data_IF_398773281154
#
_entry.id   IF_398773281154
#
_cell.length_a   1.000
_cell.length_b   1.000
_cell.length_c   1.000
_cell.angle_alpha   90.00
_cell.angle_beta   90.00
_cell.angle_gamma   90.00
#
_symmetry.space_group_name_H-M   'P 1'
#
loop_
_entity.id
_entity.type
_entity.pdbx_description
1 polymer ?
#
# COMPACT_ATOMS: atom_id res chain seq x y z
N UNK A 1 8.74 24.81 -83.52
CA UNK A 1 8.66 23.35 -82.85
C UNK A 1 9.89 23.09 -81.92
N UNK A 2 9.63 23.27 -81.14
CA UNK A 2 10.81 23.37 -80.00
C UNK A 2 9.70 23.21 -78.28
N UNK A 3 10.12 21.82 -77.90
CA UNK A 3 9.58 21.61 -76.53
C UNK A 3 10.54 21.34 -75.33
N UNK A 4 10.01 21.56 -74.27
CA UNK A 4 10.07 21.20 -72.89
C UNK A 4 10.85 20.90 -72.15
N UNK A 5 11.35 21.56 -71.30
CA UNK A 5 10.75 20.50 -69.86
C UNK A 5 10.60 21.85 -68.78
N UNK A 6 9.74 22.09 -67.57
CA UNK A 6 9.56 22.36 -66.40
C UNK A 6 9.82 21.25 -65.58
N UNK A 7 11.18 21.11 -64.94
CA UNK A 7 11.21 20.62 -63.58
C UNK A 7 10.42 20.97 -62.76
N UNK A 8 9.31 20.36 -62.41
CA UNK A 8 8.87 20.83 -60.65
C UNK A 8 9.81 20.05 -59.66
N UNK A 9 10.86 19.91 -58.44
CA UNK A 9 10.99 19.86 -58.06
C UNK A 9 10.19 19.92 -56.76
N UNK A 10 9.72 18.78 -55.98
CA UNK A 10 8.62 18.47 -55.15
C UNK A 10 9.47 18.33 -54.10
N UNK A 11 9.88 19.61 -53.02
CA UNK A 11 10.58 19.03 -51.68
C UNK A 11 9.82 18.81 -50.74
N UNK A 12 9.59 17.48 -50.41
CA UNK A 12 9.33 16.81 -49.19
C UNK A 12 10.05 17.11 -47.82
N UNK A 13 9.17 18.18 -47.20
CA UNK A 13 9.76 18.44 -46.02
C UNK A 13 8.94 17.61 -44.65
N UNK A 14 9.96 16.57 -44.53
CA UNK A 14 9.51 15.40 -43.58
C UNK A 14 9.78 16.40 -42.32
N UNK A 15 8.77 16.76 -41.92
CA UNK A 15 8.90 17.11 -40.38
C UNK A 15 8.89 16.06 -39.14
N UNK A 16 10.44 15.82 -39.34
CA UNK A 16 10.62 14.89 -37.88
C UNK A 16 9.60 15.06 -36.60
N UNK A 17 8.66 15.04 -36.23
CA UNK A 17 8.16 15.13 -34.58
C UNK A 17 8.34 14.03 -34.14
N UNK A 18 9.30 14.51 -33.01
CA UNK A 18 9.88 13.89 -31.91
C UNK A 18 8.83 13.38 -31.36
N UNK A 19 8.31 11.65 -31.40
CA UNK A 19 7.72 10.99 -30.53
C UNK A 19 8.24 10.94 -28.89
N UNK A 20 7.63 12.49 -28.44
CA UNK A 20 8.15 12.35 -27.06
C UNK A 20 6.61 11.50 -26.24
N UNK A 21 7.18 10.29 -26.30
CA UNK A 21 6.66 9.51 -25.59
C UNK A 21 5.93 9.98 -24.12
N UNK A 22 5.20 10.71 -23.63
CA UNK A 22 4.25 11.33 -22.94
C UNK A 22 3.50 10.10 -22.02
N UNK A 23 5.21 9.27 -21.12
CA UNK A 23 4.56 8.42 -20.23
C UNK A 23 3.50 8.90 -19.08
N UNK A 24 2.48 8.31 -19.10
CA UNK A 24 1.12 9.12 -18.08
C UNK A 24 1.76 8.36 -16.85
N UNK A 25 2.66 9.36 -16.18
CA UNK A 25 2.78 9.00 -15.14
C UNK A 25 1.21 8.77 -14.27
N UNK A 26 1.12 7.53 -13.87
CA UNK A 26 0.13 7.08 -13.48
C UNK A 26 -0.37 7.75 -11.91
N UNK A 27 -1.43 8.64 -12.38
CA UNK A 27 -1.15 9.44 -10.98
C UNK A 27 -1.75 8.52 -9.48
N UNK A 28 -0.53 8.08 -8.71
CA UNK A 28 -0.63 7.75 -7.56
C UNK A 28 -1.73 8.43 -6.62
N UNK A 29 -2.22 7.35 -6.58
CA UNK A 29 -3.35 7.41 -5.36
C UNK A 29 -2.90 8.46 -4.46
N UNK A 30 -3.57 9.46 -3.88
CA UNK A 30 -2.92 10.02 -2.49
C UNK A 30 -3.52 9.02 -1.38
N UNK A 31 -2.00 9.23 -0.25
CA UNK A 31 -2.48 8.82 1.18
C UNK A 31 -3.90 8.85 1.64
N UNK A 32 -4.72 8.00 2.15
CA UNK A 32 -6.08 8.45 2.53
C UNK A 32 -5.14 8.93 4.47
N UNK A 33 -6.21 10.22 4.45
CA UNK A 33 -5.89 10.47 6.21
C UNK A 33 -6.71 9.79 7.16
N UNK A 34 -6.60 9.20 8.28
CA UNK A 34 -7.38 8.30 9.05
C UNK A 34 -7.16 9.08 10.31
N UNK A 35 -8.61 9.19 10.97
CA UNK A 35 -8.78 10.03 12.54
C UNK A 35 -8.31 8.52 13.25
N UNK A 36 -9.78 7.94 13.03
CA UNK A 36 -10.01 6.91 13.54
C UNK A 36 -10.89 5.55 12.79
N UNK A 37 -10.44 4.31 13.55
CA UNK A 37 -11.65 3.13 12.49
C UNK A 37 -13.15 3.00 12.04
N UNK A 38 -13.36 2.79 11.27
CA UNK A 38 -14.91 2.57 10.59
C UNK A 38 -15.13 1.34 10.87
N UNK A 39 -15.83 1.42 12.11
CA UNK A 39 -16.09 0.69 12.85
C UNK A 39 -16.83 0.27 14.41
N UNK A 40 -17.95 -0.63 14.07
CA UNK A 40 -18.78 -1.39 15.23
C UNK A 40 -17.93 -2.08 16.10
N UNK A 41 -17.13 -3.13 16.09
CA UNK A 41 -16.57 -3.62 16.77
C UNK A 41 -15.69 -2.65 17.88
N UNK A 42 -15.29 -3.19 18.94
CA UNK A 42 -14.57 -2.74 20.20
C UNK A 42 -13.24 -3.03 20.34
N UNK A 43 -13.13 -2.24 19.20
CA UNK A 43 -11.45 -2.91 19.30
C UNK A 43 -10.70 -1.26 18.85
N UNK A 44 -9.26 -1.05 19.52
CA UNK A 44 -8.49 -0.02 19.60
C UNK A 44 -7.28 0.00 19.07
N UNK A 45 -6.31 0.81 18.52
CA UNK A 45 -5.02 0.66 18.73
C UNK A 45 -4.55 1.51 19.47
N UNK A 46 -3.59 1.52 20.41
CA UNK A 46 -2.63 2.08 21.00
C UNK A 46 -1.54 2.25 20.16
N UNK A 47 -0.96 3.94 19.71
CA UNK A 47 -0.26 4.23 19.10
C UNK A 47 1.10 5.02 19.58
N UNK A 48 2.46 4.53 19.40
CA UNK A 48 3.74 5.53 19.22
C UNK A 48 4.26 5.86 19.13
N UNK A 49 4.59 7.41 19.14
CA UNK A 49 5.75 8.40 18.19
C UNK A 49 7.04 8.04 18.79
N UNK A 50 7.74 7.83 18.18
CA UNK A 50 8.89 8.10 18.75
C UNK A 50 9.79 9.33 17.87
N UNK A 51 10.17 10.08 18.72
CA UNK A 51 10.61 11.37 18.41
C UNK A 51 12.21 11.57 17.91
N UNK A 52 13.13 10.94 18.89
CA UNK A 52 14.60 10.26 18.64
C UNK A 52 15.16 9.92 19.66
N UNK A 53 14.80 10.09 21.14
CA UNK A 53 15.23 8.97 22.15
C UNK A 53 14.86 7.98 22.96
N UNK A 54 13.92 7.43 22.50
CA UNK A 54 13.03 6.37 23.12
C UNK A 54 13.53 5.96 24.46
N UNK A 55 13.23 7.15 25.70
CA UNK A 55 13.69 6.29 26.79
C UNK A 55 12.57 5.60 27.39
N UNK A 56 11.61 5.44 27.07
CA UNK A 56 10.20 4.92 27.32
C UNK A 56 9.90 3.04 26.40
N UNK A 57 10.81 3.16 25.37
CA UNK A 57 10.67 1.86 24.75
C UNK A 57 10.47 0.55 25.62
N UNK A 58 11.91 0.51 26.37
CA UNK A 58 11.92 -1.04 27.13
C UNK A 58 10.72 -0.99 28.16
N UNK A 59 10.07 -0.15 29.03
CA UNK A 59 9.10 0.05 30.13
C UNK A 59 7.59 -0.61 28.79
N UNK A 60 7.89 0.60 27.93
CA UNK A 60 6.66 0.34 27.13
C UNK A 60 6.32 -1.37 27.00
N UNK A 61 7.15 -1.94 26.27
CA UNK A 61 6.78 -3.15 25.74
C UNK A 61 7.32 -4.25 26.26
N UNK A 62 7.42 -4.25 28.13
CA UNK A 62 7.46 -4.94 29.09
C UNK A 62 6.09 -5.46 29.29
N UNK A 63 5.59 -3.91 29.12
CA UNK A 63 4.04 -3.62 29.76
C UNK A 63 3.21 -4.41 28.43
N UNK A 64 3.33 -4.01 27.45
CA UNK A 64 2.49 -5.05 26.21
C UNK A 64 2.85 -6.31 26.12
N UNK A 65 4.10 -6.68 26.02
CA UNK A 65 4.48 -8.51 26.54
C UNK A 65 3.45 -8.82 27.44
N UNK A 66 3.72 -8.15 29.23
CA UNK A 66 3.10 -9.06 30.47
C UNK A 66 1.18 -9.14 30.20
N UNK A 67 0.92 -7.69 29.43
CA UNK A 67 -0.37 -7.77 29.02
C UNK A 67 -1.07 -9.14 27.85
N UNK A 68 -0.22 -8.81 27.03
CA UNK A 68 -0.77 -9.72 25.50
C UNK A 68 -0.75 -8.61 24.96
N UNK A 69 -0.74 -7.43 24.50
CA UNK A 69 -1.48 -6.16 23.75
C UNK A 69 -0.60 -5.93 22.73
N UNK A 70 -0.95 -6.38 21.51
CA UNK A 70 0.12 -5.44 20.19
C UNK A 70 -0.54 -4.07 20.00
N UNK A 71 0.54 -3.51 19.40
CA UNK A 71 0.92 -1.54 19.36
C UNK A 71 1.46 -1.47 18.06
N UNK A 72 1.04 -0.33 17.45
CA UNK A 72 2.23 0.52 16.40
C UNK A 72 2.91 1.50 17.05
N UNK A 73 4.18 1.56 16.38
CA UNK A 73 5.07 2.40 16.41
C UNK A 73 5.34 2.80 15.43
N UNK A 74 5.33 4.59 15.09
CA UNK A 74 5.55 5.08 14.19
C UNK A 74 7.17 5.94 14.67
N UNK A 75 7.84 5.34 13.97
CA UNK A 75 9.67 5.77 14.16
C UNK A 75 9.87 6.40 13.40
N UNK A 76 10.85 7.86 13.63
CA UNK A 76 11.97 8.38 13.15
C UNK A 76 13.25 7.79 12.42
N UNK A 77 13.59 8.53 11.71
CA UNK A 77 14.68 7.78 11.02
C UNK A 77 15.78 8.10 12.15
N UNK A 78 15.92 9.70 12.72
CA UNK A 78 17.03 9.81 13.89
C UNK A 78 16.86 9.03 15.45
N UNK A 79 15.32 8.53 15.55
CA UNK A 79 15.55 7.54 16.61
C UNK A 79 15.97 6.27 16.57
N UNK A 80 15.95 5.99 15.08
CA UNK A 80 16.40 4.45 14.33
C UNK A 80 17.68 4.97 14.60
N UNK A 81 18.21 5.77 14.25
CA UNK A 81 19.82 5.48 14.11
C UNK A 81 20.84 5.80 15.41
N UNK A 82 20.12 6.56 16.52
CA UNK A 82 20.44 7.02 17.69
C UNK A 82 20.56 5.41 18.80
N UNK A 83 19.14 5.14 18.26
CA UNK A 83 18.66 3.51 19.01
C UNK A 83 18.48 2.53 18.61
N UNK A 84 19.41 1.87 17.42
CA UNK A 84 19.23 1.07 16.60
C UNK A 84 18.85 -0.03 17.26
N UNK A 85 19.48 -0.39 18.39
CA UNK A 85 19.00 -1.88 19.34
C UNK A 85 17.46 -1.50 19.98
N UNK A 86 17.03 -0.39 20.03
CA UNK A 86 16.31 -0.53 21.06
C UNK A 86 14.57 -0.61 19.56
N UNK A 87 15.31 -0.07 18.30
CA UNK A 87 14.01 -0.16 17.31
C UNK A 87 13.67 -1.69 16.79
N UNK A 88 15.47 -2.39 16.90
CA UNK A 88 15.20 -4.09 16.83
C UNK A 88 14.73 -4.77 17.70
N UNK A 89 14.62 -4.52 18.99
CA UNK A 89 13.42 -4.69 20.50
C UNK A 89 12.33 -4.84 19.67
N UNK A 90 11.63 -3.40 19.31
CA UNK A 90 10.57 -3.03 19.04
C UNK A 90 9.91 -4.17 17.82
N UNK A 91 10.92 -4.86 16.99
CA UNK A 91 10.39 -5.29 15.71
C UNK A 91 10.19 -6.94 16.16
N UNK A 92 11.29 -7.48 16.91
CA UNK A 92 11.01 -8.68 17.29
C UNK A 92 10.56 -9.23 18.62
N UNK A 93 9.96 -7.84 19.26
CA UNK A 93 8.68 -7.95 20.61
C UNK A 93 7.89 -8.81 20.35
N UNK A 94 7.21 -9.64 21.37
CA UNK A 94 6.63 -10.64 21.31
C UNK A 94 5.11 -9.98 22.49
N UNK A 95 3.64 -10.09 21.69
CA UNK A 95 3.32 -9.92 20.69
C UNK A 95 3.72 -9.57 19.22
N UNK A 96 3.89 -9.48 18.30
CA UNK A 96 4.45 -8.42 17.28
C UNK A 96 3.96 -7.33 16.94
N UNK A 97 4.74 -5.99 16.96
CA UNK A 97 4.22 -5.00 17.19
C UNK A 97 4.06 -4.81 15.34
N UNK A 98 3.67 -3.45 15.29
CA UNK A 98 3.57 -2.74 13.57
C UNK A 98 4.62 -1.55 13.44
N UNK A 99 4.97 -1.88 12.80
CA UNK A 99 5.64 -0.09 12.29
C UNK A 99 5.67 0.45 11.32
N UNK A 100 5.33 1.43 11.72
CA UNK A 100 5.05 2.59 10.89
C UNK A 100 6.14 3.69 10.27
N UNK A 101 6.14 4.83 9.50
CA UNK A 101 7.19 5.80 9.84
C UNK A 101 6.22 6.75 9.83
N UNK A 102 7.38 7.84 10.72
CA UNK A 102 7.10 8.94 11.17
C UNK A 102 8.29 9.95 10.79
N UNK A 103 8.63 10.01 9.60
CA UNK A 103 9.81 10.57 8.81
C UNK A 103 10.98 10.89 9.44
N UNK A 104 12.36 11.06 9.27
CA UNK A 104 13.37 10.91 9.22
C UNK A 104 14.10 11.49 10.63
N UNK A 105 14.05 13.61 10.33
CA UNK A 105 14.07 14.16 11.11
C UNK A 105 12.74 14.72 11.81
N UNK A 106 12.00 14.30 11.84
CA UNK A 106 10.55 15.20 12.21
C UNK A 106 10.18 16.52 11.87
N UNK A 107 10.33 17.22 10.39
CA UNK A 107 9.80 18.26 10.37
C UNK A 107 8.03 18.20 10.22
N UNK A 108 7.85 20.10 9.91
CA UNK A 108 6.78 19.56 9.49
C UNK A 108 6.72 19.66 7.96
N UNK A 109 5.46 18.50 7.64
CA UNK A 109 5.40 18.14 5.76
C UNK A 109 4.87 19.51 5.31
N UNK A 110 4.20 19.91 6.10
CA UNK A 110 3.25 21.25 5.50
C UNK A 110 4.41 22.06 4.90
N UNK A 111 5.71 22.32 5.32
CA UNK A 111 6.69 23.15 4.93
C UNK A 111 7.45 22.64 3.86
N UNK A 112 7.30 21.79 3.16
CA UNK A 112 8.18 20.53 2.77
C UNK A 112 7.54 20.84 1.19
N UNK A 113 9.01 20.70 0.37
CA UNK A 113 8.30 20.23 -1.22
C UNK A 113 7.96 18.73 -1.32
N UNK A 114 7.60 17.69 -2.09
CA UNK A 114 7.68 16.68 -2.36
C UNK A 114 8.66 16.07 -2.10
N UNK A 115 9.52 16.45 -3.11
CA UNK A 115 11.47 15.88 -3.15
C UNK A 115 11.25 15.77 -1.81
N UNK A 116 11.48 16.73 -0.98
CA UNK A 116 12.05 16.68 0.55
C UNK A 116 11.52 15.41 1.11
N UNK A 117 9.81 15.72 1.38
CA UNK A 117 8.75 14.67 1.62
C UNK A 117 9.05 13.08 1.49
N UNK A 118 9.67 12.77 0.01
CA UNK A 118 9.89 11.69 -0.30
C UNK A 118 11.49 11.33 0.13
N UNK A 119 12.27 12.03 0.04
CA UNK A 119 13.71 11.77 1.00
C UNK A 119 13.56 11.55 2.52
N UNK A 120 12.52 11.76 3.45
CA UNK A 120 12.43 11.97 4.62
C UNK A 120 11.99 10.34 4.99
N UNK A 121 11.00 10.35 3.62
CA UNK A 121 10.18 9.00 3.84
C UNK A 121 10.84 7.61 3.63
N UNK A 122 11.79 7.94 2.59
CA UNK A 122 12.35 6.82 1.93
C UNK A 122 13.65 6.37 2.97
N UNK A 123 14.47 7.12 3.61
CA UNK A 123 15.70 7.50 4.49
C UNK A 123 15.16 6.32 5.56
N UNK A 124 14.14 7.18 6.16
CA UNK A 124 13.51 6.67 7.35
C UNK A 124 13.02 4.98 6.90
N UNK A 125 12.43 4.53 5.70
CA UNK A 125 12.19 2.95 5.40
C UNK A 125 13.71 2.17 4.99
N UNK A 126 14.75 3.00 4.66
CA UNK A 126 15.32 1.77 4.48
C UNK A 126 16.43 1.81 5.89
N UNK A 127 16.21 2.60 6.56
CA UNK A 127 17.00 2.48 7.69
C UNK A 127 16.30 1.24 8.36
N UNK A 128 14.90 1.16 9.09
CA UNK A 128 14.07 0.40 9.48
C UNK A 128 14.37 -1.12 8.65
N UNK A 129 14.26 -0.84 7.82
CA UNK A 129 14.48 -1.92 7.07
C UNK A 129 15.66 -2.96 6.83
N UNK A 130 16.81 -2.24 7.19
CA UNK A 130 18.28 -2.54 6.78
C UNK A 130 18.57 -3.34 8.80
N UNK A 131 17.84 -2.74 9.28
CA UNK A 131 17.80 -2.81 10.89
C UNK A 131 16.91 -4.25 11.38
N UNK A 132 15.76 -4.41 10.25
CA UNK A 132 15.29 -4.58 11.34
C UNK A 132 14.08 -6.19 9.91
N UNK A 133 14.55 -5.82 8.75
CA UNK A 133 14.33 -6.82 7.68
C UNK A 133 12.55 -6.18 7.59
N UNK A 134 11.71 -5.28 8.13
CA UNK A 134 10.65 -5.01 8.18
C UNK A 134 10.36 -3.77 7.53
N UNK A 135 9.13 -3.75 6.89
CA UNK A 135 9.25 -2.69 6.39
C UNK A 135 8.40 -1.52 7.04
N UNK A 136 8.01 -0.58 6.76
CA UNK A 136 7.16 0.46 7.52
C UNK A 136 5.64 0.67 6.93
N UNK A 137 6.12 0.68 5.41
CA UNK A 137 4.73 0.55 4.64
C UNK A 137 3.67 -0.25 4.80
N UNK A 138 2.19 -0.23 5.01
CA UNK A 138 1.86 1.29 3.76
C UNK A 138 1.60 2.42 4.83
N UNK A 139 1.99 2.43 6.27
CA UNK A 139 1.24 3.83 7.50
C UNK A 139 2.70 4.14 7.57
N UNK A 140 1.72 6.09 7.36
CA UNK A 140 2.87 6.95 7.57
C UNK A 140 1.92 7.77 8.71
N UNK A 141 2.88 8.59 9.69
CA UNK A 141 2.22 9.79 10.47
C UNK A 141 2.76 10.76 10.74
N UNK A 142 2.38 11.89 9.70
CA UNK A 142 3.24 13.44 9.50
C UNK A 142 3.46 13.79 10.94
N UNK A 143 4.90 14.24 11.56
CA UNK A 143 4.88 14.83 12.31
C UNK A 143 3.84 16.32 13.00
N UNK A 144 4.22 16.45 14.17
CA UNK A 144 2.99 17.55 14.61
C UNK A 144 1.50 17.48 14.21
N UNK A 145 1.00 15.74 13.31
CA UNK A 145 -0.03 16.04 12.75
C UNK A 145 -0.83 16.66 11.68
N UNK A 146 0.91 17.53 11.16
CA UNK A 146 0.85 18.21 10.19
C UNK A 146 0.42 18.01 8.47
N UNK A 147 -1.23 17.94 7.92
CA UNK A 147 -0.89 17.20 6.85
C UNK A 147 -1.89 18.32 5.75
N UNK A 148 -1.68 18.43 4.71
CA UNK A 148 -2.60 19.03 3.36
C UNK A 148 -2.56 17.68 2.49
N UNK A 149 -3.38 18.39 1.37
CA UNK A 149 -3.72 18.07 -0.04
C UNK A 149 -2.01 17.51 -0.33
N UNK A 150 -1.31 17.90 -0.69
CA UNK A 150 -0.34 18.05 -1.39
C UNK A 150 1.31 17.39 -0.18
N UNK A 151 0.74 17.29 0.93
CA UNK A 151 1.26 16.18 2.25
C UNK A 151 0.85 14.76 1.56
N UNK A 152 -0.91 14.74 1.36
CA UNK A 152 -1.13 13.55 1.24
C UNK A 152 -1.17 12.99 0.02
N UNK A 153 -0.62 13.59 -1.17
CA UNK A 153 -0.14 13.04 -2.66
C UNK A 153 1.03 12.69 -2.56
N UNK A 154 2.18 13.49 -1.96
CA UNK A 154 3.62 13.21 -2.25
C UNK A 154 3.68 11.88 -1.13
N UNK A 155 3.06 11.91 -0.05
CA UNK A 155 2.69 10.24 1.15
C UNK A 155 2.77 9.09 0.05
N UNK A 156 1.19 9.37 -0.59
CA UNK A 156 0.49 8.19 -1.49
C UNK A 156 1.62 7.84 -2.45
N UNK A 157 2.00 8.51 -3.21
CA UNK A 157 3.89 8.43 -4.26
C UNK A 157 4.49 7.90 -3.73
N UNK A 158 4.79 8.39 -2.61
CA UNK A 158 5.99 7.22 -2.06
C UNK A 158 5.82 5.76 -1.67
N UNK A 159 4.68 5.45 -1.65
CA UNK A 159 3.66 4.19 -0.97
C UNK A 159 3.34 3.99 -0.12
N UNK A 160 3.20 5.07 1.02
CA UNK A 160 2.17 5.29 1.92
C UNK A 160 0.48 5.38 1.48
N UNK A 161 -0.21 4.34 1.91
CA UNK A 161 -1.53 4.71 1.43
C UNK A 161 -2.44 5.01 2.32
N UNK A 162 -1.52 5.19 3.76
CA UNK A 162 -2.50 5.65 5.03
C UNK A 162 -1.51 6.71 5.60
N UNK A 163 -2.34 7.46 5.74
CA UNK A 163 -1.77 8.98 6.46
C UNK A 163 -2.44 8.75 7.61
N UNK A 164 -1.77 8.37 9.12
CA UNK A 164 -2.63 7.75 10.26
C UNK A 164 -2.43 9.40 11.37
N UNK A 165 -3.42 9.68 11.47
CA UNK A 165 -3.50 10.80 12.74
C UNK A 165 -4.28 9.77 14.04
N UNK A 166 -5.27 10.25 15.09
CA UNK A 166 -5.79 9.52 16.04
C UNK A 166 -6.73 10.66 16.33
N UNK A 167 -7.42 10.24 17.02
CA UNK A 167 -8.94 10.80 17.40
C UNK A 167 -8.95 11.38 18.98
N UNK A 168 -7.87 10.73 19.61
CA UNK A 168 -7.73 10.86 21.18
C UNK A 168 -6.04 11.22 21.35
N UNK A 169 -5.50 12.18 21.62
CA UNK A 169 -4.39 12.61 21.98
C UNK A 169 -4.21 12.56 23.68
N UNK A 170 -3.15 11.95 24.14
CA UNK A 170 -3.19 11.85 25.35
C UNK A 170 -2.27 12.98 25.92
N UNK A 171 -1.65 13.70 24.84
CA UNK A 171 -0.95 14.66 25.45
C UNK A 171 0.17 14.62 26.56
N UNK A 172 0.65 13.09 26.10
CA UNK A 172 1.90 12.68 27.47
C UNK A 172 3.25 13.21 27.24
N UNK A 173 3.47 13.62 26.40
CA UNK A 173 4.44 14.65 26.08
C UNK A 173 4.67 15.97 26.98
N UNK A 174 3.37 16.24 27.68
CA UNK A 174 3.77 17.66 28.14
C UNK A 174 4.49 17.07 29.48
N UNK A 175 4.65 15.82 29.93
CA UNK A 175 5.09 15.38 31.22
C UNK A 175 3.67 15.27 32.21
N UNK A 176 2.77 15.00 31.43
CA UNK A 176 1.26 14.64 32.43
C UNK A 176 1.36 13.30 33.50
N UNK A 177 0.45 13.54 34.68
CA UNK A 177 0.70 12.38 35.26
C UNK A 177 -0.37 11.00 34.80
N UNK A 178 -0.17 9.61 34.86
CA UNK A 178 -0.50 8.59 34.17
C UNK A 178 -2.57 8.89 34.76
N UNK A 179 -2.55 9.13 35.64
CA UNK A 179 -4.06 9.68 36.40
C UNK A 179 -4.61 11.00 34.95
N UNK A 180 -4.16 11.42 34.71
CA UNK A 180 -4.19 12.72 33.46
C UNK A 180 -4.32 12.01 31.93
N UNK A 181 -2.93 10.40 31.77
CA UNK A 181 -3.58 10.57 30.57
C UNK A 181 -4.93 9.11 30.84
N UNK A 182 -5.12 8.74 31.77
CA UNK A 182 -6.03 7.83 31.71
C UNK A 182 -7.38 8.13 32.07
N UNK A 183 -7.64 9.75 32.50
CA UNK A 183 -8.92 10.71 32.30
C UNK A 183 -9.07 11.12 30.69
N UNK A 184 -8.05 11.44 29.69
CA UNK A 184 -8.10 11.47 28.76
C UNK A 184 -8.75 10.44 27.63
N UNK A 185 -8.08 9.08 27.97
CA UNK A 185 -8.58 8.17 27.08
C UNK A 185 -9.43 7.00 27.77
N UNK A 186 -9.73 6.66 28.45
CA UNK A 186 -10.94 5.73 29.08
C UNK A 186 -12.23 6.69 29.08
N UNK A 187 -12.46 8.21 29.37
CA UNK A 187 -13.88 7.94 29.38
C UNK A 187 -14.15 8.42 27.45
N UNK A 188 -13.38 8.90 26.78
CA UNK A 188 -13.19 9.18 25.66
C UNK A 188 -13.26 7.79 24.04
N UNK A 189 -12.88 6.84 24.99
CA UNK A 189 -12.54 6.10 24.11
C UNK A 189 -14.04 5.80 23.21
N UNK A 190 -14.03 5.19 21.80
CA UNK A 190 -15.08 4.87 21.35
C UNK A 190 -14.61 3.67 20.06
N UNK A 191 -15.68 2.48 20.04
CA UNK A 191 -15.60 1.97 18.54
C UNK A 191 -14.41 2.23 17.42
N UNK A 192 -13.16 1.39 17.35
CA UNK A 192 -12.04 2.01 16.22
C UNK A 192 -11.04 3.22 16.86
N UNK A 193 -10.89 3.72 18.02
CA UNK A 193 -10.06 4.48 18.50
C UNK A 193 -9.07 4.34 18.36
N UNK A 194 -8.18 5.56 17.57
CA UNK A 194 -6.20 5.28 17.52
C UNK A 194 -5.72 6.12 18.78
N UNK A 195 -5.46 6.06 19.72
CA UNK A 195 -4.93 6.30 20.47
C UNK A 195 -3.40 7.19 20.43
N UNK A 196 -3.16 8.19 20.39
CA UNK A 196 -1.90 8.95 20.40
C UNK A 196 -0.63 9.07 21.89
N UNK A 197 0.47 8.33 21.44
CA UNK A 197 0.62 8.27 23.13
C UNK A 197 2.74 8.31 22.45
N UNK A 198 3.52 8.84 23.35
CA UNK A 198 4.83 8.87 23.08
C UNK A 198 6.14 7.63 23.65
N UNK A 199 7.02 7.69 23.16
CA UNK A 199 8.29 6.52 23.74
C UNK A 199 9.17 7.59 24.20
N UNK A 200 9.27 8.53 23.81
CA UNK A 200 10.27 9.83 24.58
C UNK A 200 10.19 9.69 25.72
N UNK A 201 11.52 10.24 26.21
CA UNK A 201 11.85 10.33 28.08
C UNK A 201 10.98 11.73 28.66
N UNK A 202 10.63 12.21 27.63
CA UNK A 202 9.29 13.78 27.93
C UNK A 202 8.20 12.99 28.35
N UNK A 203 7.43 11.79 27.81
CA UNK A 203 6.46 10.85 28.55
C UNK A 203 6.52 10.06 29.43
N UNK A 204 7.02 10.38 30.87
CA UNK A 204 7.42 9.70 31.71
C UNK A 204 6.06 9.16 32.26
N UNK A 205 4.71 9.59 32.37
CA UNK A 205 3.35 9.11 32.28
C UNK A 205 2.92 8.22 31.91
N UNK A 206 3.53 7.91 30.63
CA UNK A 206 2.77 6.53 29.75
C UNK A 206 3.21 5.44 29.95
N UNK A 207 4.08 5.20 30.67
CA UNK A 207 4.64 3.69 30.77
C UNK A 207 3.71 3.37 32.40
N UNK A 208 3.72 4.15 32.99
CA UNK A 208 2.83 4.31 34.17
C UNK A 208 1.39 3.95 34.20
N UNK A 209 0.61 4.93 33.23
CA UNK A 209 -0.53 4.92 32.83
C UNK A 209 -1.28 3.24 31.84
N UNK A 210 -0.39 2.79 31.46
CA UNK A 210 -0.31 1.89 30.51
C UNK A 210 -1.38 0.48 30.54
N UNK A 211 -0.72 -0.45 31.95
CA UNK A 211 -0.98 -1.43 32.73
C UNK A 211 -2.82 -0.85 33.13
N UNK A 212 -3.12 0.04 33.85
CA UNK A 212 -4.21 0.60 34.50
C UNK A 212 -5.23 0.55 32.55
N UNK A 213 -4.66 1.45 31.96
CA UNK A 213 -5.68 1.66 30.76
C UNK A 213 -5.90 0.40 29.84
N UNK A 214 -4.61 -0.53 29.85
CA UNK A 214 -5.06 -1.90 29.21
C UNK A 214 -6.42 -2.46 29.98
N UNK A 215 -5.90 -2.75 31.50
CA UNK A 215 -6.70 -3.02 32.20
C UNK A 215 -8.57 -2.87 32.42
N UNK A 216 -8.74 -1.55 32.44
CA UNK A 216 -9.97 -0.97 31.92
C UNK A 216 -10.64 -1.07 30.63
N UNK A 217 -9.99 -0.89 29.86
CA UNK A 217 -9.97 -0.98 28.39
C UNK A 217 -10.95 -2.54 28.41
N UNK A 218 -10.01 -3.20 28.61
CA UNK A 218 -10.48 -5.20 28.53
C UNK A 218 -11.83 -4.84 29.41
N UNK A 219 -11.78 -4.49 30.40
CA UNK A 219 -13.37 -4.60 31.47
C UNK A 219 -14.80 -3.79 30.45
N UNK A 220 -13.91 -2.85 29.41
CA UNK A 220 -15.04 -2.24 28.74
C UNK A 220 -15.36 -3.15 27.35
N UNK A 221 -14.54 -4.20 27.42
CA UNK A 221 -14.43 -5.46 25.70
C UNK A 221 -13.71 -4.95 25.25
N UNK A 222 -13.23 -3.80 25.06
CA UNK A 222 -12.73 -3.64 23.87
C UNK A 222 -10.55 -4.75 23.45
N UNK A 223 -10.77 -5.19 22.30
CA UNK A 223 -9.28 -5.57 21.89
C UNK A 223 -8.75 -4.80 21.32
N UNK A 224 -7.20 -5.35 21.71
CA UNK A 224 -6.17 -4.59 20.99
C UNK A 224 -5.73 -4.64 19.45
N UNK A 225 -5.11 -4.33 19.30
CA UNK A 225 -5.05 -4.21 17.44
C UNK A 225 -3.88 -3.19 16.92
N UNK A 226 -3.09 -3.40 15.94
CA UNK A 226 -2.30 -2.55 15.50
C UNK A 226 -3.12 -2.03 14.10
N UNK A 227 -2.46 -0.60 13.72
CA UNK A 227 -3.37 0.30 12.83
C UNK A 227 -4.02 -1.08 11.22
N UNK A 228 -3.02 -1.52 10.58
CA UNK A 228 -3.14 -2.21 9.97
C UNK A 228 -3.80 -3.08 9.89
N UNK A 229 -4.43 -4.20 11.22
CA UNK A 229 -5.89 -4.75 11.93
C UNK A 229 -6.75 -3.93 11.82
N UNK A 230 -6.83 -2.91 12.48
CA UNK A 230 -7.62 -1.99 12.28
C UNK A 230 -8.09 -1.88 11.03
N UNK A 231 -7.76 -1.52 10.38
CA UNK A 231 -7.90 -0.76 9.15
C UNK A 231 -8.10 -1.66 7.95
N UNK A 232 -8.09 -3.50 7.98
CA UNK A 232 -7.90 -4.23 7.64
C UNK A 232 -7.10 -4.14 6.09
N UNK A 233 -5.98 -3.51 6.72
CA UNK A 233 -4.63 -3.04 5.37
C UNK A 233 -4.03 -4.65 5.33
N UNK A 234 -4.00 -4.85 3.93
CA UNK A 234 -2.77 -6.01 3.61
C UNK A 234 -1.30 -6.27 4.59
N UNK A 235 -0.83 -7.53 4.79
CA UNK A 235 0.19 -8.13 5.67
C UNK A 235 1.54 -7.29 4.88
N UNK A 236 1.81 -6.69 5.66
CA UNK A 236 3.39 -5.73 5.70
C UNK A 236 4.56 -6.31 4.83
N UNK A 237 4.99 -6.04 3.49
CA UNK A 237 5.61 -6.62 2.92
C UNK A 237 5.31 -7.37 2.03
N UNK A 238 3.94 -7.44 2.04
CA UNK A 238 3.10 -8.00 0.83
C UNK A 238 3.46 -7.50 -0.66
N UNK A 239 3.47 -8.10 -1.54
CA UNK A 239 3.66 -7.27 -3.18
C UNK A 239 2.64 -6.51 -3.22
N UNK A 240 2.33 -5.26 -3.28
CA UNK A 240 0.51 -4.47 -3.52
C UNK A 240 0.46 -3.99 -5.11
N UNK A 241 -0.57 -3.59 -5.31
CA UNK A 241 -1.06 -3.44 -6.77
C UNK A 241 -1.96 -2.21 -6.21
N UNK A 242 -1.83 -0.53 -6.64
CA UNK A 242 -3.13 0.27 -6.59
C UNK A 242 -3.65 0.24 -7.79
N UNK A 243 -4.67 -0.12 -7.80
CA UNK A 243 -5.48 -0.23 -9.11
C UNK A 243 -5.96 1.24 -9.92
N UNK A 244 -5.82 1.36 -11.09
CA UNK A 244 -5.98 2.13 -11.60
C UNK A 244 -7.14 2.75 -12.86
N UNK A 245 -7.16 3.40 -13.45
CA UNK A 245 -8.09 3.44 -14.28
C UNK A 245 -8.23 2.43 -15.43
N UNK A 246 -9.32 1.84 -15.61
CA UNK A 246 -8.76 1.09 -16.81
C UNK A 246 -8.59 -0.40 -16.32
N UNK A 247 -8.11 -0.66 -15.35
CA UNK A 247 -7.82 -2.38 -14.85
C UNK A 247 -8.61 -2.90 -14.45
N UNK A 248 -8.85 -4.28 -14.90
CA UNK A 248 -9.04 -5.15 -14.17
C UNK A 248 -8.70 -6.18 -13.33
N UNK A 249 -9.11 -7.18 -12.84
CA UNK A 249 -8.32 -8.02 -11.86
C UNK A 249 -7.72 -9.17 -12.62
N UNK A 250 -8.38 -9.52 -14.29
CA UNK A 250 -7.27 -10.10 -15.59
C UNK A 250 -5.87 -9.41 -15.42
N UNK A 251 -6.29 -8.19 -15.73
CA UNK A 251 -5.12 -7.18 -16.01
C UNK A 251 -3.73 -7.27 -14.81
N UNK A 252 -4.28 -6.69 -13.89
CA UNK A 252 -3.53 -6.91 -12.35
C UNK A 252 -2.46 -8.36 -12.51
N UNK A 253 -3.97 -9.37 -12.88
CA UNK A 253 -3.27 -10.87 -12.22
C UNK A 253 -2.00 -11.36 -13.25
N UNK A 254 -2.33 -10.87 -14.34
CA UNK A 254 -0.95 -11.29 -15.61
C UNK A 254 0.13 -10.80 -15.58
N UNK A 255 0.11 -9.02 -15.22
CA UNK A 255 0.88 -8.04 -14.85
C UNK A 255 1.94 -8.82 -13.55
N UNK A 256 1.57 -9.54 -12.27
CA UNK A 256 2.16 -10.40 -11.64
C UNK A 256 2.26 -11.66 -11.69
N UNK A 257 1.91 -12.59 -13.24
CA UNK A 257 2.06 -13.68 -13.28
C UNK A 257 1.56 -14.66 -12.23
N UNK A 258 0.76 -13.96 -11.57
CA UNK A 258 -0.89 -14.33 -10.90
C UNK A 258 -2.28 -15.11 -11.17
N UNK A 259 -2.58 -15.96 -10.41
CA UNK A 259 -4.30 -16.30 -11.26
C UNK A 259 -5.10 -15.09 -10.86
N UNK A 260 -6.26 -14.71 -11.03
CA UNK A 260 -7.25 -14.24 -10.55
C UNK A 260 -8.30 -13.95 -9.62
N UNK A 261 -8.46 -15.85 -9.35
CA UNK A 261 -8.84 -16.56 -8.09
C UNK A 261 -7.99 -16.13 -6.94
N UNK A 262 -6.30 -16.45 -7.18
CA UNK A 262 -5.44 -16.40 -6.29
C UNK A 262 -5.62 -14.70 -5.68
N UNK A 263 -5.34 -13.91 -6.74
CA UNK A 263 -5.40 -12.30 -6.20
C UNK A 263 -7.19 -12.04 -5.62
N UNK A 264 -7.89 -12.32 -6.11
CA UNK A 264 -9.26 -12.55 -5.56
C UNK A 264 -9.30 -13.03 -4.25
N UNK A 265 -9.15 -14.14 -3.92
CA UNK A 265 -8.55 -14.66 -2.61
C UNK A 265 -7.80 -13.86 -1.53
N UNK A 266 -6.52 -13.44 -2.29
CA UNK A 266 -5.76 -12.80 -1.21
C UNK A 266 -5.99 -11.34 -0.78
N UNK A 267 -7.20 -10.84 -1.48
CA UNK A 267 -7.83 -9.90 -1.22
C UNK A 267 -9.31 -9.56 -0.95
N UNK A 268 -9.80 -10.89 -0.61
CA UNK A 268 -11.30 -10.95 -0.24
C UNK A 268 -12.25 -10.81 -1.06
N UNK A 269 -11.81 -10.24 -2.61
CA UNK A 269 -12.53 -9.89 -3.42
C UNK A 269 -13.74 -11.10 -3.49
N UNK A 270 -15.01 -11.11 -3.53
CA UNK A 270 -15.98 -12.30 -4.20
C UNK A 270 -16.61 -11.41 -5.60
N UNK A 271 -17.16 -10.75 -5.94
CA UNK A 271 -17.35 -9.88 -7.80
C UNK A 271 -16.00 -9.37 -7.85
N UNK A 272 -15.20 -10.40 -9.08
CA UNK A 272 -14.33 -10.07 -9.97
C UNK A 272 -14.85 -8.95 -10.92
N UNK A 273 -15.54 -8.28 -10.98
CA UNK A 273 -15.75 -7.07 -11.76
C UNK A 273 -16.03 -6.06 -10.82
N UNK A 274 -16.10 -6.04 -9.43
CA UNK A 274 -15.67 -4.52 -8.62
C UNK A 274 -14.35 -4.34 -7.75
N UNK A 275 -13.71 -4.08 -8.89
CA UNK A 275 -12.32 -2.98 -8.43
C UNK A 275 -12.74 -1.93 -8.79
N UNK A 276 -12.18 -0.67 -7.86
CA UNK A 276 -12.22 0.43 -7.51
C UNK A 276 -11.17 1.30 -7.90
N UNK A 277 -10.48 2.49 -8.50
CA UNK A 277 -9.54 2.92 -8.77
C UNK A 277 -8.91 3.80 -6.79
N UNK A 278 -7.59 3.63 -6.76
CA UNK A 278 -7.18 3.71 -5.60
C UNK A 278 -7.38 2.28 -4.63
N UNK A 279 -7.88 1.31 -5.05
CA UNK A 279 -7.89 0.34 -5.00
C UNK A 279 -6.83 -0.54 -4.37
N UNK A 280 -6.14 -0.86 -3.07
CA UNK A 280 -5.17 -1.64 -3.03
C UNK A 280 -4.92 -2.72 -2.70
N UNK A 281 -4.57 -3.57 -3.86
CA UNK A 281 -4.61 -5.47 -3.88
C UNK A 281 -2.98 -5.96 -3.40
N UNK A 282 -3.27 -6.63 -2.15
CA UNK A 282 -2.07 -7.74 -2.21
C UNK A 282 -2.11 -8.76 -3.63
N UNK A 283 -0.94 -8.64 -3.94
CA UNK A 283 -0.36 -9.32 -4.77
C UNK A 283 0.11 -10.97 -4.36
N UNK A 284 -0.65 -12.44 -4.23
CA UNK A 284 -0.26 -13.54 -3.97
C UNK A 284 1.10 -13.62 -4.36
N UNK A 285 1.73 -14.60 -3.90
CA UNK A 285 3.23 -14.94 -4.24
C UNK A 285 2.77 -15.94 -5.09
N UNK A 286 4.24 -16.38 -5.78
CA UNK A 286 4.03 -16.91 -7.21
C UNK A 286 3.59 -18.64 -7.90
N UNK A 287 2.32 -18.40 -7.40
CA UNK A 287 1.56 -19.39 -8.04
C UNK A 287 1.19 -18.95 -9.48
N UNK A 288 2.57 -19.18 -10.59
CA UNK A 288 1.91 -19.16 -11.93
C UNK A 288 0.49 -19.46 -12.24
N UNK A 289 -0.19 -18.88 -13.18
CA UNK A 289 -1.26 -18.90 -13.69
C UNK A 289 -1.69 -20.11 -14.22
N UNK A 290 -2.06 -21.46 -13.83
CA UNK A 290 -2.18 -22.32 -15.13
C UNK A 290 -2.59 -22.42 -16.30
N UNK A 291 -1.45 -22.47 -17.32
CA UNK A 291 -2.22 -22.22 -18.61
C UNK A 291 -3.71 -21.74 -19.08
N UNK A 292 -4.02 -20.71 -18.87
CA UNK A 292 -5.26 -20.90 -19.26
C UNK A 292 -5.74 -20.55 -20.73
N UNK A 293 -5.51 -22.10 -21.23
CA UNK A 293 -5.61 -21.56 -22.94
C UNK A 293 -7.13 -21.68 -22.63
N UNK A 294 -7.70 -20.25 -23.13
CA UNK A 294 -8.83 -19.93 -23.85
C UNK A 294 -9.01 -20.48 -24.77
N UNK A 295 -9.92 -21.19 -25.09
CA UNK A 295 -10.78 -22.16 -25.92
C UNK A 295 -11.94 -21.81 -26.88
N UNK A 296 -11.73 -21.83 -28.11
CA UNK A 296 -12.86 -21.49 -28.71
C UNK A 296 -13.16 -22.99 -29.69
N UNK A 297 -14.17 -23.49 -29.77
CA UNK A 297 -14.65 -24.39 -30.53
C UNK A 297 -15.33 -23.27 -31.86
N UNK A 298 -14.51 -23.95 -33.21
CA UNK A 298 -15.05 -23.66 -34.62
C UNK A 298 -16.31 -23.53 -34.70
N UNK A 299 -17.49 -22.51 -35.45
CA UNK A 299 -18.25 -22.93 -35.57
C UNK A 299 -18.81 -22.87 -37.11
N UNK A 300 -20.27 -23.08 -38.04
CA UNK A 300 -20.46 -22.92 -39.17
C UNK A 300 -20.03 -21.45 -39.59
N UNK A 301 -19.38 -21.03 -40.77
CA UNK A 301 -18.93 -19.75 -41.09
C UNK A 301 -17.81 -19.44 -40.53
N UNK A 302 -17.06 -19.69 -39.32
CA UNK A 302 -16.01 -19.54 -39.16
C UNK A 302 -14.54 -18.96 -39.94
N UNK A 303 -13.92 -18.35 -39.94
CA UNK A 303 -12.71 -18.40 -40.11
C UNK A 303 -12.00 -18.35 -39.33
N UNK A 304 -10.69 -18.46 -39.76
CA UNK A 304 -9.19 -18.30 -38.72
C UNK A 304 -8.85 -16.82 -38.12
N UNK A 305 -8.98 -15.65 -39.59
CA UNK A 305 -9.05 -14.64 -39.57
C UNK A 305 -10.19 -14.08 -38.55
N UNK A 306 -11.84 -14.56 -38.55
CA UNK A 306 -12.74 -13.92 -37.62
C UNK A 306 -12.36 -13.92 -36.23
N UNK A 307 -12.05 -15.34 -35.89
CA UNK A 307 -11.90 -15.94 -34.33
C UNK A 307 -10.74 -15.07 -34.26
N UNK A 308 -9.58 -14.79 -35.12
CA UNK A 308 -8.38 -14.09 -34.44
C UNK A 308 -9.05 -12.94 -34.26
N UNK A 309 -9.50 -11.68 -34.92
CA UNK A 309 -9.77 -10.48 -34.95
C UNK A 309 -10.91 -10.45 -33.61
N UNK A 310 -12.53 -11.39 -33.38
CA UNK A 310 -12.74 -11.56 -32.50
C UNK A 310 -12.18 -11.37 -30.72
N UNK A 311 -11.33 -12.31 -30.40
CA UNK A 311 -10.21 -12.41 -29.47
C UNK A 311 -8.96 -11.00 -29.47
N UNK A 312 -8.78 -10.60 -30.72
CA UNK A 312 -7.75 -9.44 -30.86
C UNK A 312 -6.20 -10.06 -30.35
N UNK A 313 -5.90 -11.23 -31.38
CA UNK A 313 -5.06 -11.63 -31.76
C UNK A 313 -4.62 -11.75 -33.45
N UNK A 314 -3.21 -12.41 -34.01
CA UNK A 314 -3.24 -12.50 -35.10
C UNK A 314 -3.79 -14.16 -35.24
N UNK A 315 -4.10 -13.47 -36.88
CA UNK A 315 -3.98 -15.40 -37.46
C UNK A 315 -2.78 -15.92 -36.99
N UNK A 316 -1.88 -15.47 -37.52
CA UNK A 316 -0.35 -16.30 -37.65
C UNK A 316 -0.26 -16.63 -35.92
N UNK A 317 -0.43 -15.66 -35.11
CA UNK A 317 -0.18 -16.28 -33.83
C UNK A 317 -1.47 -17.33 -33.37
N UNK A 318 -2.54 -17.55 -33.80
CA UNK A 318 -3.60 -18.36 -33.67
C UNK A 318 -3.06 -19.56 -34.54
N UNK A 319 -2.88 -19.54 -35.49
CA UNK A 319 -2.45 -20.35 -36.60
C UNK A 319 -1.37 -21.33 -35.57
N UNK A 320 0.35 -20.88 -35.37
CA UNK A 320 0.97 -21.09 -34.43
C UNK A 320 1.11 -21.93 -33.41
N UNK A 321 -0.36 -21.70 -32.43
CA UNK A 321 -0.67 -22.12 -30.99
C UNK A 321 -1.27 -22.95 -31.14
N UNK A 322 -1.75 -23.72 -32.08
CA UNK A 322 -2.76 -24.69 -32.82
C UNK A 322 -1.69 -25.79 -33.93
N UNK A 323 -0.75 -25.29 -34.18
CA UNK A 323 -0.23 -25.88 -35.57
C UNK A 323 -0.81 -26.05 -36.83
N UNK A 324 -1.45 -25.39 -36.96
CA UNK A 324 -2.28 -24.95 -38.24
C UNK A 324 -1.19 -24.65 -39.26
N UNK A 325 -1.01 -25.44 -40.24
CA UNK A 325 -0.37 -24.90 -41.46
C UNK A 325 -1.20 -24.44 -42.39
N UNK A 326 -2.09 -24.74 -42.89
CA UNK A 326 -2.90 -24.31 -43.66
C UNK A 326 -4.26 -23.67 -42.90
N UNK A 327 -3.89 -21.81 -43.39
CA UNK A 327 -4.80 -21.14 -42.70
C UNK A 327 -6.41 -21.43 -43.27
N UNK A 328 -7.16 -21.60 -44.58
CA UNK A 328 -7.96 -21.57 -44.49
C UNK A 328 -8.69 -23.08 -44.32
N UNK A 329 -7.91 -23.97 -43.71
CA UNK A 329 -8.37 -25.19 -43.79
C UNK A 329 -8.90 -25.53 -41.78
N UNK A 330 -9.84 -24.45 -41.49
CA UNK A 330 -10.53 -25.16 -40.04
C UNK A 330 -12.03 -26.08 -39.83
N UNK A 331 -11.97 -26.72 -38.81
CA UNK A 331 -13.42 -27.73 -39.57
C UNK A 331 -14.06 -27.21 -38.13
N UNK A 332 -15.57 -27.44 -38.33
CA UNK A 332 -16.74 -27.06 -37.56
C UNK A 332 -16.30 -28.15 -36.05
N UNK A 333 -16.84 -27.95 -34.98
CA UNK A 333 -15.91 -28.39 -33.61
C UNK A 333 -14.50 -28.50 -33.39
N UNK A 334 -13.76 -27.98 -33.96
CA UNK A 334 -12.75 -28.23 -34.02
C UNK A 334 -12.17 -26.79 -33.02
N UNK A 335 -11.46 -27.82 -31.40
CA UNK A 335 -11.02 -26.93 -30.54
C UNK A 335 -9.79 -25.89 -31.22
N UNK A 336 -9.75 -24.72 -30.53
CA UNK A 336 -8.32 -24.38 -30.77
C UNK A 336 -8.08 -22.91 -29.49
N UNK A 337 -6.80 -23.13 -29.48
CA UNK A 337 -6.18 -22.60 -28.42
C UNK A 337 -5.97 -20.95 -28.66
N UNK A 338 -6.80 -20.35 -28.28
CA UNK A 338 -6.59 -18.67 -28.03
C UNK A 338 -4.87 -18.21 -27.24
N UNK A 339 -3.86 -17.84 -28.32
CA UNK A 339 -3.07 -17.15 -27.60
C UNK A 339 -3.12 -15.86 -26.96
N UNK A 340 -3.21 -15.86 -25.69
CA UNK A 340 -2.91 -14.37 -25.04
C UNK A 340 -1.58 -13.82 -25.07
#
# INVERSE_FOLDING_TARGET
MHGKWIRIIMIMLISLFPFFSYGLTADAASSTFVTKGSTTSKVVALTFDDGADGGNITKILSILKANNVKATFFLTGTGANNHPQLIKNIATATPTHQLGNHSYTHPDFTKLTATQMTSELSKTENLIKSLTGRTTKPIFRAPFGASNSAVLAAVGNAGYTKTIQWNIDTTDWKGISSTAILARVVPNIVPGSIVLMHTGAGAPGTPVALPSMISQLKAKGYKFVTISELLKLPPSGSKTYTVKSGDTLYKIANLYNVTVAALAKANNITNYNLITVGQVLVIPGTTPPPPTTVTYTVKAGDTLYSIATKYGVTVTALASANKITNVNLISVGQVLVIPK
#
